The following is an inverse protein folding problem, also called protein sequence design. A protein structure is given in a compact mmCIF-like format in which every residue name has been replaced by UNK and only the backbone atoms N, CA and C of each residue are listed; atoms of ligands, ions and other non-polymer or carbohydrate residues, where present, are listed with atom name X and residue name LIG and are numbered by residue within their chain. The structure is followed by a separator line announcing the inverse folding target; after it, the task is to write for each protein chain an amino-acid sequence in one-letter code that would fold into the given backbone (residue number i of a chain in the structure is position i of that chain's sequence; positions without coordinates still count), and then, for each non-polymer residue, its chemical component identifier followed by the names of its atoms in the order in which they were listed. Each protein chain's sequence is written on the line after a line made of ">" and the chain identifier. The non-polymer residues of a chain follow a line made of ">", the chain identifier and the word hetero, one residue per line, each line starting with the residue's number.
data_IF_958823087615
#
_entry.id   IF_958823087615
#
_cell.length_a   1.000
_cell.length_b   1.000
_cell.length_c   1.000
_cell.angle_alpha   90.00
_cell.angle_beta   90.00
_cell.angle_gamma   90.00
#
_symmetry.space_group_name_H-M   'P 1'
#
loop_
_entity.id
_entity.type
_entity.pdbx_description
1 polymer ?
#
# COMPACT_ATOMS: atom_id res chain seq x y z
N UNK A 1 9.24 20.12 11.51
CA UNK A 1 10.13 19.99 12.54
C UNK A 1 11.77 19.70 11.94
N UNK A 2 11.63 19.08 11.20
CA UNK A 2 13.27 18.49 10.61
C UNK A 2 14.34 19.97 10.28
N UNK A 3 13.35 20.47 9.63
CA UNK A 3 14.09 22.00 9.25
C UNK A 3 14.13 22.84 10.21
N UNK A 4 13.30 22.72 11.38
CA UNK A 4 13.50 23.84 12.55
C UNK A 4 11.80 24.64 12.56
N UNK A 5 10.99 24.18 12.15
CA UNK A 5 9.41 24.98 12.11
C UNK A 5 9.02 23.97 13.42
N UNK A 6 8.61 24.84 14.46
CA UNK A 6 8.03 24.69 15.79
C UNK A 6 6.47 25.00 15.74
N UNK A 7 6.06 25.32 14.65
CA UNK A 7 4.77 25.49 14.61
C UNK A 7 3.94 26.98 14.89
N UNK A 8 5.06 27.59 15.73
CA UNK A 8 4.86 29.37 16.32
C UNK A 8 4.04 29.71 15.39
N UNK A 9 4.57 30.02 14.30
CA UNK A 9 3.27 30.82 12.91
C UNK A 9 2.07 30.65 12.84
N UNK A 10 1.63 29.18 13.11
CA UNK A 10 0.19 29.43 13.67
C UNK A 10 -0.11 29.84 14.27
N UNK A 11 0.21 29.87 15.68
CA UNK A 11 -0.03 30.94 16.78
C UNK A 11 -0.19 31.99 16.88
N UNK A 12 1.14 32.95 15.76
CA UNK A 12 0.88 34.17 15.90
C UNK A 12 -0.45 34.18 14.68
N UNK A 13 -1.14 33.42 13.60
CA UNK A 13 -1.18 34.23 12.60
C UNK A 13 -3.04 33.67 13.11
N UNK A 14 -3.08 32.83 14.30
CA UNK A 14 -4.67 32.82 15.30
C UNK A 14 -4.57 33.99 16.19
N UNK A 15 -3.75 34.82 16.65
CA UNK A 15 -3.24 36.00 17.04
C UNK A 15 -4.49 37.15 16.27
N UNK A 16 -3.71 36.91 15.05
CA UNK A 16 -4.45 37.85 14.25
C UNK A 16 -5.53 37.99 13.67
N UNK A 17 -6.16 36.60 14.11
CA UNK A 17 -7.98 36.78 13.77
C UNK A 17 -7.78 35.17 12.56
N UNK A 18 -6.94 34.79 12.25
CA UNK A 18 -7.31 33.63 11.15
C UNK A 18 -7.42 32.73 11.37
N UNK A 19 -8.57 31.61 11.02
CA UNK A 19 -9.13 30.48 11.33
C UNK A 19 -7.52 29.35 11.04
N UNK A 20 -7.05 28.57 11.94
CA UNK A 20 -6.23 27.42 11.91
C UNK A 20 -6.87 25.91 11.36
N UNK A 21 -6.78 25.55 10.39
CA UNK A 21 -7.30 24.14 10.05
C UNK A 21 -6.46 23.51 10.50
N UNK A 22 -6.86 22.06 11.11
CA UNK A 22 -6.03 20.96 11.76
C UNK A 22 -4.35 20.16 10.92
N UNK A 23 -3.26 20.85 11.52
CA UNK A 23 -1.97 20.59 11.16
C UNK A 23 -1.78 19.14 11.22
N UNK A 24 -1.85 18.50 9.82
CA UNK A 24 -1.38 17.00 10.56
C UNK A 24 -0.15 16.71 8.88
N UNK A 25 0.33 15.73 9.03
CA UNK A 25 1.12 15.46 8.93
C UNK A 25 1.25 14.72 7.15
N UNK A 26 1.77 15.23 6.10
CA UNK A 26 1.74 14.69 4.72
C UNK A 26 3.14 14.48 3.89
N UNK A 27 2.93 13.82 2.72
CA UNK A 27 4.26 13.20 2.02
C UNK A 27 4.76 12.46 3.32
N UNK A 28 4.31 11.50 3.76
CA UNK A 28 4.55 10.67 4.52
C UNK A 28 4.31 9.18 4.76
N UNK A 29 4.45 8.33 5.33
CA UNK A 29 4.98 6.51 4.79
C UNK A 29 3.59 6.80 6.27
N UNK A 30 2.77 5.63 5.71
CA UNK A 30 1.67 4.74 6.41
C UNK A 30 1.75 3.67 7.45
N UNK A 31 1.19 3.78 8.19
CA UNK A 31 1.52 2.73 9.28
C UNK A 31 0.30 1.68 9.35
N UNK A 32 0.36 0.18 8.95
CA UNK A 32 -0.79 -0.42 8.33
C UNK A 32 -0.58 -1.64 9.66
N UNK A 33 -1.80 -2.12 10.10
CA UNK A 33 -1.58 -3.39 10.59
C UNK A 33 -1.26 -4.34 10.01
N UNK A 34 -0.96 -5.28 11.73
CA UNK A 34 -0.41 -6.60 10.96
C UNK A 34 1.13 -6.83 11.04
N UNK A 35 1.09 -8.26 11.68
CA UNK A 35 2.80 -8.49 11.72
C UNK A 35 3.58 -9.03 10.53
N UNK A 36 2.85 -8.89 9.29
CA UNK A 36 3.04 -9.51 8.06
C UNK A 36 4.42 -8.33 7.39
N UNK A 37 4.03 -7.51 7.80
CA UNK A 37 5.02 -6.11 7.42
C UNK A 37 6.38 -6.50 7.75
N UNK A 38 6.73 -7.23 9.06
CA UNK A 38 8.11 -8.01 9.58
C UNK A 38 8.60 -8.39 8.28
N UNK A 39 7.87 -9.52 7.75
CA UNK A 39 8.23 -10.39 6.96
C UNK A 39 8.76 -10.09 5.20
N UNK A 40 7.77 -8.88 5.16
CA UNK A 40 8.18 -8.17 3.58
C UNK A 40 8.82 -7.19 3.72
N UNK A 41 9.60 -6.89 4.43
CA UNK A 41 10.27 -5.05 4.96
C UNK A 41 11.03 -5.09 4.49
N UNK A 42 11.73 -3.86 3.46
CA UNK A 42 12.89 -3.86 2.74
C UNK A 42 12.91 -4.19 1.36
N UNK A 43 11.22 -4.46 0.80
CA UNK A 43 11.03 -4.80 -0.16
C UNK A 43 10.75 -3.65 -1.13
N UNK A 44 10.85 -3.18 -2.16
CA UNK A 44 10.70 -2.52 -3.31
C UNK A 44 9.93 -2.83 -4.44
N UNK A 45 9.11 -2.31 -5.10
CA UNK A 45 8.37 -2.51 -6.09
C UNK A 45 7.06 -1.65 -6.72
N UNK A 46 7.38 -1.79 -7.84
CA UNK A 46 6.58 -1.18 -9.25
C UNK A 46 4.45 -1.73 -8.44
N UNK A 47 3.82 -0.48 -8.32
CA UNK A 47 2.78 -0.72 -7.86
C UNK A 47 1.85 0.50 -7.99
N UNK A 48 0.31 0.11 -7.66
CA UNK A 48 -0.53 1.42 -7.66
C UNK A 48 -0.82 1.24 -6.55
N UNK A 49 -1.36 2.46 -5.71
CA UNK A 49 -2.18 2.67 -4.47
C UNK A 49 -2.88 3.41 -4.27
N UNK A 50 -4.47 2.23 -3.96
CA UNK A 50 -5.69 2.94 -3.87
C UNK A 50 -6.11 2.96 -2.44
N UNK A 51 -6.53 4.43 -2.03
CA UNK A 51 -6.73 4.34 -0.50
C UNK A 51 -8.52 4.80 -0.60
N UNK A 52 -8.51 4.22 0.33
CA UNK A 52 -10.22 3.89 0.50
C UNK A 52 -10.30 4.59 1.75
N UNK A 53 -11.62 5.56 2.30
CA UNK A 53 -12.08 5.53 3.07
C UNK A 53 -13.61 5.51 3.59
N UNK A 54 -14.04 4.78 4.51
CA UNK A 54 -15.15 4.18 4.57
C UNK A 54 -15.57 3.27 3.98
N UNK A 55 -14.90 2.73 2.97
CA UNK A 55 -15.46 2.23 1.41
C UNK A 55 -14.91 2.80 0.57
N UNK A 56 -15.18 4.22 0.28
CA UNK A 56 -14.55 4.60 -0.93
C UNK A 56 -13.35 5.39 -1.60
N UNK A 57 -13.22 4.89 -2.72
CA UNK A 57 -12.32 5.02 -2.59
C UNK A 57 -11.60 6.51 -3.50
N UNK A 58 -11.15 7.10 -2.40
CA UNK A 58 -10.61 8.86 -2.22
C UNK A 58 -9.35 9.00 -3.45
N UNK A 59 -8.48 8.48 -3.45
CA UNK A 59 -7.44 8.55 -3.97
C UNK A 59 -6.67 7.61 -4.67
N UNK A 60 -5.70 7.69 -5.97
CA UNK A 60 -5.04 6.47 -6.75
C UNK A 60 -4.05 7.20 -6.73
N UNK A 61 -2.66 6.22 -6.70
CA UNK A 61 -1.25 6.91 -7.52
C UNK A 61 -0.37 6.00 -7.42
N UNK A 62 0.20 5.63 -8.70
CA UNK A 62 0.81 4.73 -9.24
C UNK A 62 2.79 4.70 -9.11
N UNK A 63 3.49 4.11 -8.90
CA UNK A 63 4.94 3.98 -8.41
C UNK A 63 5.81 3.07 -7.60
N UNK A 64 6.34 3.19 -7.24
CA UNK A 64 8.03 2.13 -6.76
C UNK A 64 6.54 2.66 -5.14
N UNK A 65 6.78 1.21 -4.26
CA UNK A 65 6.06 0.73 -3.11
C UNK A 65 7.22 0.29 -2.41
N UNK A 66 7.30 1.09 -1.09
CA UNK A 66 8.51 0.65 -0.09
C UNK A 66 7.68 -0.40 0.82
N UNK A 67 7.82 -1.42 1.21
CA UNK A 67 7.37 -2.13 1.85
C UNK A 67 8.29 -1.80 3.54
N UNK A 68 7.50 -1.64 4.36
CA UNK A 68 8.08 -1.48 5.48
C UNK A 68 8.43 -1.74 6.70
N UNK A 69 9.08 -2.36 8.19
CA UNK A 69 8.60 -2.94 9.21
C UNK A 69 6.93 -2.73 9.71
N UNK A 70 6.87 -1.32 9.64
CA UNK A 70 5.37 -0.81 10.26
C UNK A 70 4.15 -0.72 8.92
N UNK A 71 4.81 -0.89 8.26
CA UNK A 71 3.47 -0.39 6.77
C UNK A 71 4.01 0.00 5.72
N UNK A 72 3.66 0.92 4.98
CA UNK A 72 4.25 1.08 3.24
C UNK A 72 4.31 2.51 3.06
N UNK A 73 5.25 3.11 2.02
CA UNK A 73 6.56 3.86 1.99
C UNK A 73 6.42 3.94 0.16
N UNK A 74 7.29 4.88 -0.12
CA UNK A 74 7.51 5.54 -1.34
C UNK A 74 6.40 6.57 -2.15
N UNK A 75 7.21 7.05 -3.06
CA UNK A 75 6.07 8.01 -3.74
C UNK A 75 4.31 7.77 -3.67
N UNK A 76 3.93 7.25 -4.39
CA UNK A 76 2.40 6.67 -4.19
C UNK A 76 1.84 6.92 -3.44
N UNK A 77 2.38 6.55 -2.31
CA UNK A 77 1.99 6.49 -0.73
C UNK A 77 2.04 7.56 0.13
N UNK A 78 2.84 8.47 -0.62
CA UNK A 78 3.31 10.24 -0.31
C UNK A 78 2.43 11.02 -0.83
N UNK A 79 1.47 10.40 -1.78
CA UNK A 79 0.86 11.40 -2.56
C UNK A 79 -0.69 10.86 -2.01
N UNK A 80 -0.76 9.76 -1.25
CA UNK A 80 -1.75 9.40 -0.94
C UNK A 80 -2.06 9.81 0.86
N UNK A 81 -1.03 9.99 1.32
CA UNK A 81 -0.78 10.07 2.57
C UNK A 81 -1.61 11.40 3.40
N UNK A 82 -1.86 12.25 2.68
CA UNK A 82 -2.58 13.66 3.19
C UNK A 82 -4.16 13.00 3.62
N UNK A 83 -4.63 12.32 2.39
CA UNK A 83 -6.20 11.82 2.53
C UNK A 83 -6.20 10.86 3.43
N UNK A 84 -5.30 10.09 4.32
CA UNK A 84 -5.51 9.30 5.07
C UNK A 84 -5.22 9.54 6.77
N UNK A 85 -4.04 10.86 6.40
CA UNK A 85 -4.43 12.21 8.02
C UNK A 85 -5.51 12.34 8.09
N UNK A 86 -5.82 13.20 7.12
CA UNK A 86 -7.27 13.54 7.26
C UNK A 86 -8.24 12.98 7.65
N UNK A 87 -8.42 11.42 7.05
CA UNK A 87 -9.81 10.48 7.46
C UNK A 87 -9.17 10.10 8.68
N UNK A 88 -8.25 9.83 9.43
CA UNK A 88 -7.53 9.34 10.45
C UNK A 88 -8.01 9.80 11.54
N UNK A 89 -7.29 11.37 11.54
CA UNK A 89 -8.05 12.46 12.24
C UNK A 89 -9.59 12.63 12.40
N UNK A 90 -10.18 12.52 11.63
CA UNK A 90 -11.99 12.03 12.08
C UNK A 90 -12.22 11.05 12.03
N UNK A 91 -11.46 10.25 12.66
CA UNK A 91 -11.37 8.62 13.40
C UNK A 91 -12.40 8.00 12.10
N UNK A 92 -12.03 8.07 10.97
CA UNK A 92 -12.57 7.22 9.18
C UNK A 92 -11.74 5.98 9.38
N UNK A 93 -12.09 5.22 9.00
CA UNK A 93 -11.98 3.42 8.74
C UNK A 93 -10.71 4.26 7.68
N UNK A 94 -9.62 3.67 7.30
CA UNK A 94 -8.71 4.01 6.21
C UNK A 94 -8.01 2.66 6.03
N UNK A 95 -7.89 2.43 4.67
CA UNK A 95 -7.64 1.14 3.99
C UNK A 95 -6.86 1.28 2.76
N UNK A 96 -5.92 0.98 2.72
CA UNK A 96 -5.08 0.73 1.37
C UNK A 96 -5.14 -0.61 0.70
N UNK A 97 -5.24 -0.52 -0.95
CA UNK A 97 -5.23 -1.30 -1.83
C UNK A 97 -3.94 -1.41 -2.65
N UNK A 98 -2.90 -2.17 -2.59
CA UNK A 98 -1.66 -2.36 -3.50
C UNK A 98 -1.89 -3.38 -3.84
N UNK A 99 -2.05 -2.72 -5.50
CA UNK A 99 -2.14 -3.58 -6.89
C UNK A 99 -0.10 -3.81 -7.11
N UNK A 100 -0.02 -5.06 -7.00
CA UNK A 100 1.34 -5.10 -7.47
C UNK A 100 1.72 -5.59 -9.11
N UNK A 101 0.46 -5.36 -9.99
CA UNK A 101 0.41 -5.68 -11.42
C UNK A 101 -0.30 -4.64 -12.34
N UNK A 102 -0.10 -3.62 -11.98
CA UNK A 102 -1.42 -2.58 -12.30
C UNK A 102 -1.27 -2.41 -13.84
N UNK A 103 -0.68 -3.19 -14.44
CA UNK A 103 -0.51 -3.18 -16.09
C UNK A 103 -1.39 -3.92 -16.80
N UNK A 104 -2.34 -4.62 -16.05
CA UNK A 104 -2.86 -5.77 -16.47
C UNK A 104 -4.27 -5.76 -15.80
N UNK A 105 -5.55 -5.84 -16.58
CA UNK A 105 -6.51 -6.53 -15.63
C UNK A 105 -6.35 -7.60 -14.98
N UNK A 106 -7.78 -8.29 -14.12
CA UNK A 106 -7.46 -9.15 -13.44
C UNK A 106 -7.49 -10.58 -14.32
N UNK A 107 -8.41 -10.26 -15.83
CA UNK A 107 -8.60 -11.28 -16.46
C UNK A 107 -6.82 -11.52 -17.24
N UNK A 108 -6.57 -10.72 -17.64
CA UNK A 108 -5.08 -10.60 -18.39
C UNK A 108 -4.30 -11.37 -17.82
N UNK A 109 -4.37 -11.04 -16.28
CA UNK A 109 -3.28 -11.28 -15.37
C UNK A 109 -3.32 -13.10 -15.22
N UNK A 110 -4.69 -13.46 -15.06
CA UNK A 110 -4.87 -14.78 -14.51
C UNK A 110 -4.62 -15.51 -15.66
N UNK A 111 -4.82 -15.02 -17.16
CA UNK A 111 -4.30 -16.18 -18.15
C UNK A 111 -3.20 -15.75 -18.25
N UNK A 112 -2.55 -14.88 -18.26
CA UNK A 112 -0.53 -14.93 -18.01
C UNK A 112 -0.41 -15.99 -17.23
N UNK A 113 -0.59 -16.00 -16.10
CA UNK A 113 -0.63 -16.81 -15.25
C UNK A 113 -1.03 -18.75 -15.60
N UNK A 114 -2.72 -18.91 -16.07
CA UNK A 114 -2.17 -20.17 -16.92
C UNK A 114 -1.39 -20.41 -17.73
N UNK A 115 -0.95 -19.61 -19.06
CA UNK A 115 -0.70 -19.90 -20.09
C UNK A 115 0.68 -20.31 -19.43
N UNK A 116 1.45 -19.12 -18.40
CA UNK A 116 2.78 -19.82 -17.56
C UNK A 116 2.98 -21.22 -17.10
N UNK A 117 1.43 -21.13 -16.15
CA UNK A 117 1.40 -22.72 -15.72
C UNK A 117 1.67 -23.76 -16.78
N UNK A 118 0.48 -23.63 -17.80
CA UNK A 118 0.86 -24.29 -18.32
C UNK A 118 2.18 -25.18 -19.28
N UNK A 119 3.25 -24.00 -19.42
CA UNK A 119 4.43 -23.78 -20.17
C UNK A 119 5.24 -24.80 -18.92
N UNK A 120 5.29 -24.53 -17.89
CA UNK A 120 6.25 -25.57 -16.55
C UNK A 120 5.49 -25.75 -15.86
N UNK A 121 4.46 -26.84 -16.52
CA UNK A 121 3.18 -27.67 -15.39
C UNK A 121 3.96 -27.88 -13.65
N UNK A 122 4.76 -28.77 -14.18
CA UNK A 122 5.89 -29.28 -12.78
C UNK A 122 6.10 -28.33 -11.61
N UNK A 123 6.04 -27.34 -11.75
CA UNK A 123 7.08 -26.47 -10.87
C UNK A 123 5.72 -26.26 -9.55
N UNK A 124 6.22 -25.75 -8.38
CA UNK A 124 5.84 -24.82 -7.37
C UNK A 124 5.69 -23.67 -7.51
N UNK A 125 4.75 -23.46 -6.71
CA UNK A 125 4.29 -22.00 -6.63
C UNK A 125 4.94 -20.73 -6.43
N UNK A 126 6.07 -21.40 -5.74
CA UNK A 126 7.10 -20.34 -5.12
C UNK A 126 8.22 -20.17 -6.78
N UNK A 127 8.75 -21.26 -7.54
CA UNK A 127 9.43 -21.50 -8.40
C UNK A 127 8.60 -20.89 -9.83
N UNK A 128 7.20 -21.03 -9.57
CA UNK A 128 6.21 -20.60 -10.62
C UNK A 128 6.38 -18.78 -10.32
N UNK A 129 6.45 -18.09 -9.60
CA UNK A 129 6.48 -16.28 -9.21
C UNK A 129 8.03 -16.11 -9.27
N UNK A 130 8.97 -17.14 -9.22
CA UNK A 130 10.20 -16.77 -9.37
C UNK A 130 10.41 -16.30 -10.83
N UNK A 131 10.94 -14.47 -11.00
CA UNK A 131 11.62 -14.00 -12.26
C UNK A 131 10.12 -12.83 -12.11
N UNK A 132 8.97 -12.83 -11.39
CA UNK A 132 7.91 -12.03 -11.77
C UNK A 132 8.16 -11.55 -10.60
N UNK A 133 8.25 -11.75 -9.05
CA UNK A 133 8.38 -10.83 -7.75
C UNK A 133 9.12 -11.18 -6.98
N UNK A 134 9.76 -10.57 -5.99
CA UNK A 134 10.86 -10.65 -5.16
C UNK A 134 10.23 -11.74 -4.08
N UNK A 135 11.48 -12.77 -3.90
CA UNK A 135 11.01 -13.58 -2.82
C UNK A 135 10.31 -13.47 -1.68
N UNK A 136 10.40 -12.50 -0.96
CA UNK A 136 9.84 -12.26 0.10
C UNK A 136 8.57 -11.76 0.33
N UNK A 137 7.90 -11.35 -1.32
CA UNK A 137 6.20 -11.03 -1.76
C UNK A 137 5.89 -12.42 -2.24
N UNK A 138 6.49 -13.37 -3.01
CA UNK A 138 6.04 -14.76 -3.38
C UNK A 138 5.78 -15.85 -1.98
N UNK A 139 6.77 -15.88 -0.89
CA UNK A 139 6.51 -16.36 0.06
C UNK A 139 5.37 -15.76 0.94
N UNK A 140 4.79 -14.56 0.98
CA UNK A 140 4.12 -14.00 1.58
C UNK A 140 2.53 -14.71 1.09
N UNK A 141 2.43 -14.09 -0.60
CA UNK A 141 1.33 -14.76 -1.24
C UNK A 141 0.86 -16.39 -1.29
N UNK A 142 2.08 -16.96 -1.41
CA UNK A 142 1.61 -18.53 -1.33
C UNK A 142 1.24 -18.68 -0.26
N UNK A 143 1.97 -18.24 1.27
CA UNK A 143 1.49 -18.11 2.54
C UNK A 143 0.18 -17.92 2.25
N UNK A 144 -1.15 -16.93 1.98
CA UNK A 144 -1.99 -16.19 2.01
C UNK A 144 -3.05 -17.10 1.32
N UNK A 145 -2.42 -17.20 -0.17
CA UNK A 145 -3.43 -17.87 -1.17
C UNK A 145 -4.11 -19.85 -0.25
N UNK A 146 -3.19 -19.93 0.31
CA UNK A 146 -3.24 -21.41 1.42
C UNK A 146 -3.31 -22.47 0.24
N UNK A 147 -2.87 -22.54 -0.98
CA UNK A 147 -2.31 -23.58 -1.67
C UNK A 147 -1.55 -24.20 -1.31
N UNK A 148 -0.96 -25.83 -1.55
CA UNK A 148 -0.37 -26.26 -0.94
C UNK A 148 0.85 -25.80 -1.27
N UNK A 149 2.12 -25.74 -0.72
CA UNK A 149 3.33 -25.29 -1.81
C UNK A 149 4.05 -26.19 -2.32
N UNK A 150 3.93 -27.54 -2.05
CA UNK A 150 3.90 -28.65 -2.98
C UNK A 150 3.05 -28.90 -3.68
N UNK A 151 1.97 -28.57 -4.14
CA UNK A 151 1.13 -28.51 -5.25
C UNK A 151 2.25 -28.20 -6.95
N UNK A 152 1.95 -28.65 -7.70
CA UNK A 152 2.37 -28.77 -9.11
C UNK A 152 1.19 -27.75 -9.51
N UNK A 153 1.91 -26.19 -10.46
CA UNK A 153 0.90 -25.16 -10.97
C UNK A 153 0.21 -25.72 -11.74
N UNK A 154 0.72 -26.58 -12.58
CA UNK A 154 -0.06 -27.10 -13.89
C UNK A 154 -1.25 -28.14 -13.18
N UNK A 155 -1.35 -28.32 -12.21
CA UNK A 155 -2.57 -29.11 -11.66
C UNK A 155 -3.33 -27.31 -10.90
N UNK A 156 -3.37 -26.61 -10.78
CA UNK A 156 -4.43 -25.49 -10.44
C UNK A 156 -5.25 -25.62 -11.58
N UNK A 157 -6.64 -25.14 -10.30
CA UNK A 157 -8.14 -24.91 -11.66
C UNK A 157 -7.54 -23.42 -11.50
N UNK A 158 -8.79 -22.57 -12.54
CA UNK A 158 -8.65 -21.43 -12.89
C UNK A 158 -8.82 -20.91 -11.48
N UNK A 159 -9.85 -21.19 -10.41
CA UNK A 159 -10.24 -20.07 -9.43
C UNK A 159 -8.89 -20.04 -8.53
N UNK A 160 -7.88 -21.22 -8.33
CA UNK A 160 -6.72 -21.07 -7.41
C UNK A 160 -5.64 -19.74 -8.23
N UNK A 161 -5.98 -19.88 -9.63
CA UNK A 161 -4.82 -19.08 -10.04
C UNK A 161 -5.50 -17.65 -10.37
N UNK A 162 -7.07 -17.33 -10.51
CA UNK A 162 -7.75 -16.46 -9.89
C UNK A 162 -7.97 -15.71 -8.92
N UNK A 163 -7.72 -16.72 -7.46
CA UNK A 163 -6.91 -16.27 -6.36
C UNK A 163 -5.51 -15.72 -6.25
N UNK A 164 -4.83 -16.36 -6.77
CA UNK A 164 -3.35 -15.76 -6.89
C UNK A 164 -3.43 -14.76 -7.34
N UNK A 165 -3.99 -14.35 -8.59
CA UNK A 165 -3.85 -12.66 -9.64
C UNK A 165 -4.63 -11.50 -8.54
N UNK A 166 -5.73 -12.22 -7.05
CA UNK A 166 -6.63 -11.13 -6.81
C UNK A 166 -6.09 -10.92 -5.76
N UNK A 167 -5.16 -12.07 -4.89
CA UNK A 167 -3.86 -11.72 -3.39
C UNK A 167 -2.97 -10.65 -4.26
N UNK A 168 -2.42 -10.64 -5.74
CA UNK A 168 -1.44 -9.68 -6.23
C UNK A 168 -1.94 -8.20 -7.24
N UNK A 169 -2.64 -8.42 -6.88
CA UNK A 169 -3.40 -7.05 -7.48
C UNK A 169 -4.24 -6.31 -6.57
N UNK A 170 -4.98 -6.81 -5.44
CA UNK A 170 -5.79 -6.75 -4.25
C UNK A 170 -5.39 -6.63 -2.80
N UNK A 171 -4.31 -6.38 -2.98
CA UNK A 171 -3.55 -6.81 -1.57
C UNK A 171 -4.06 -5.54 -0.68
N UNK A 172 -5.15 -6.07 0.56
CA UNK A 172 -5.73 -5.04 1.18
C UNK A 172 -4.88 -5.13 2.60
N UNK A 173 -4.57 -3.85 2.95
CA UNK A 173 -4.26 -3.34 4.01
C UNK A 173 -4.80 -2.40 4.83
N UNK A 174 -5.35 -2.62 5.88
CA UNK A 174 -5.84 -1.27 7.15
C UNK A 174 -4.42 0.04 7.46
N UNK A 175 -5.15 0.88 7.40
CA UNK A 175 -3.86 2.02 7.58
C UNK A 175 -4.44 2.00 9.14
N UNK A 176 -3.65 2.39 10.35
CA UNK A 176 -3.86 2.79 11.55
C UNK A 176 -3.15 3.86 11.71
N UNK A 177 -2.51 4.85 11.31
CA UNK A 177 -1.72 6.15 11.56
C UNK A 177 -0.81 6.40 10.28
N UNK A 178 0.00 7.74 10.28
CA UNK A 178 1.41 7.90 9.70
C UNK A 178 2.33 7.90 10.78
N UNK A 179 3.30 8.18 9.82
CA UNK A 179 4.70 8.63 10.90
C UNK A 179 4.51 10.06 11.07
N UNK A 180 5.20 10.15 11.76
CA UNK A 180 5.12 11.93 12.85
C UNK A 180 5.55 12.89 11.83
N UNK A 181 6.00 13.91 12.03
CA UNK A 181 6.20 15.13 11.70
C UNK A 181 7.29 14.88 11.74
N UNK A 182 8.46 14.40 12.28
CA UNK A 182 9.59 14.98 12.30
C UNK A 182 10.08 13.51 10.64
N UNK A 183 9.47 12.87 10.19
CA UNK A 183 9.16 11.91 9.08
C UNK A 183 8.82 12.93 7.49
N UNK A 184 7.65 12.98 8.16
CA UNK A 184 7.20 13.91 6.87
C UNK A 184 7.65 15.07 6.52
N UNK A 185 7.85 15.29 5.37
CA UNK A 185 8.29 16.26 3.95
C UNK A 185 7.25 16.97 4.12
N UNK A 186 6.25 17.41 4.46
CA UNK A 186 5.64 18.62 4.56
C UNK A 186 4.17 18.54 5.66
N UNK A 187 3.22 19.63 5.61
CA UNK A 187 2.12 18.69 6.47
C UNK A 187 1.27 19.57 5.35
N UNK A 188 -0.07 18.98 5.61
CA UNK A 188 -1.80 19.61 5.22
C UNK A 188 -2.67 20.39 6.10
N UNK A 189 -3.16 21.27 6.02
CA UNK A 189 -3.83 22.15 6.89
C UNK A 189 -2.77 23.79 6.97
N UNK A 190 -3.17 24.20 8.54
CA UNK A 190 -2.31 25.41 8.61
C UNK A 190 -3.55 26.51 8.44
N UNK A 191 -3.27 27.17 7.90
CA UNK A 191 -4.51 28.85 7.99
C UNK A 191 -5.08 28.74 7.32
N UNK A 192 -6.66 29.12 7.25
CA UNK A 192 -8.06 28.77 6.27
C UNK A 192 -7.37 29.59 5.24
N UNK A 193 -7.92 29.55 3.68
CA UNK A 193 -8.07 30.23 2.99
C UNK A 193 -9.66 30.52 2.58
N UNK A 194 -10.26 30.32 3.79
CA UNK A 194 -12.13 30.41 3.22
C UNK A 194 -12.29 31.29 4.04
#
# INVERSE_FOLDING_TARGET
>A
PVTGSDGSGYAIAKKMGHRIVPVLPALVQLKCKGKLFQSIAGVRIQGCVSLYVDGDCVCRDTGEIQLTQYGISGIPVFQVSRFAAKALYNKQEVTAVLNFMPQMSEEEFTAFLAERARLRPQKTAEEFLTGLFHKKMIALWVKCSRISKEKPVGTYSEEELRTLARLIQQFEVNVEGTNSFEQAQVCCGGVSTE
#
